data_IF_046639568199
#
_entry.id   IF_046639568199
#
_cell.length_a   1.000
_cell.length_b   1.000
_cell.length_c   1.000
_cell.angle_alpha   90.00
_cell.angle_beta   90.00
_cell.angle_gamma   90.00
#
_symmetry.space_group_name_H-M   'P 1'
#
loop_
_entity.id
_entity.type
_entity.pdbx_description
1 polymer ?
#
# COMPACT_ATOMS: atom_id res chain seq x y z
N UNK A 1 5.72 26.59 -3.10
CA UNK A 1 4.82 25.81 -2.96
C UNK A 1 4.19 25.85 -1.58
N UNK A 2 4.73 26.25 -0.94
CA UNK A 2 4.81 26.69 1.03
C UNK A 2 4.13 28.11 0.96
N UNK A 3 4.39 29.17 -0.05
CA UNK A 3 4.14 30.38 -0.50
C UNK A 3 2.84 30.64 -0.93
N UNK A 4 2.03 29.29 -1.04
CA UNK A 4 0.65 29.52 -1.69
C UNK A 4 -0.08 29.32 -0.69
N UNK A 5 -1.56 29.93 -0.47
CA UNK A 5 -2.51 30.10 0.12
C UNK A 5 -3.58 28.79 0.41
N UNK A 6 -3.49 28.64 -1.10
CA UNK A 6 -4.47 27.93 -1.26
C UNK A 6 -4.51 26.46 -1.99
N UNK A 7 -3.30 25.78 -1.34
CA UNK A 7 -2.90 24.44 -0.90
C UNK A 7 -2.60 24.18 0.42
N UNK A 8 -2.89 22.37 0.63
CA UNK A 8 -3.38 21.68 1.60
C UNK A 8 -1.66 20.69 1.14
N UNK A 9 -0.63 20.49 1.60
CA UNK A 9 0.10 19.68 1.61
C UNK A 9 0.18 18.64 2.38
N UNK A 10 0.18 17.27 1.78
CA UNK A 10 0.13 16.27 2.94
C UNK A 10 1.49 15.07 2.62
N UNK A 11 2.50 14.71 3.86
CA UNK A 11 3.40 14.18 3.53
C UNK A 11 3.02 12.71 3.36
N UNK A 12 2.30 12.57 2.10
CA UNK A 12 1.98 10.95 1.74
C UNK A 12 0.96 9.83 2.40
N UNK A 13 0.40 10.60 3.62
CA UNK A 13 -0.53 9.87 4.39
C UNK A 13 -1.63 9.01 4.30
N UNK A 14 -2.15 9.22 2.55
CA UNK A 14 -3.59 8.56 2.23
C UNK A 14 -3.91 7.01 2.67
N UNK A 15 -3.08 6.30 3.04
CA UNK A 15 -2.93 5.06 3.48
C UNK A 15 -2.50 4.97 5.02
N UNK A 16 -1.70 6.07 5.48
CA UNK A 16 -0.71 5.61 6.54
C UNK A 16 -1.16 5.95 8.31
N UNK A 17 -2.35 4.92 8.64
CA UNK A 17 -3.34 4.52 9.31
C UNK A 17 -2.47 3.15 9.50
N UNK A 18 -2.43 2.65 10.73
CA UNK A 18 -2.07 1.72 11.54
C UNK A 18 -2.77 0.02 10.86
N UNK A 19 -4.11 0.51 11.08
CA UNK A 19 -5.05 -0.86 10.25
C UNK A 19 -4.81 -1.32 8.81
N UNK A 20 -4.40 -0.04 8.15
CA UNK A 20 -4.55 0.10 6.39
C UNK A 20 -3.20 -0.67 6.29
N UNK A 21 -1.75 -0.21 6.85
CA UNK A 21 -0.63 -0.67 6.60
C UNK A 21 -0.70 -1.87 7.14
N UNK A 22 -1.02 -2.63 8.28
CA UNK A 22 -1.65 -3.65 8.68
C UNK A 22 -1.46 -4.51 7.09
N UNK A 23 -2.98 -4.49 7.29
CA UNK A 23 -3.81 -4.77 6.01
C UNK A 23 -2.86 -5.41 4.69
N UNK A 24 -2.07 -4.25 4.29
CA UNK A 24 -1.05 -3.75 3.29
C UNK A 24 -0.01 -4.59 2.91
N UNK A 25 0.74 -4.85 4.68
CA UNK A 25 1.84 -5.93 4.56
C UNK A 25 1.44 -7.40 4.83
N UNK A 26 0.35 -8.02 5.21
CA UNK A 26 -0.02 -8.87 5.28
C UNK A 26 -0.58 -9.36 3.49
N UNK A 27 -1.02 -8.54 2.99
CA UNK A 27 -1.64 -8.98 1.54
C UNK A 27 -0.09 -8.92 0.95
N UNK A 28 0.63 -8.19 1.30
CA UNK A 28 2.20 -8.06 0.28
C UNK A 28 2.78 -9.66 0.74
N UNK A 29 2.72 -10.10 1.90
CA UNK A 29 3.61 -11.59 2.33
C UNK A 29 2.26 -12.39 2.17
N UNK A 30 1.56 -12.59 2.08
CA UNK A 30 0.17 -13.44 0.97
C UNK A 30 0.81 -13.51 -0.35
N UNK A 31 0.78 -12.45 -0.67
CA UNK A 31 1.22 -13.14 -2.70
C UNK A 31 2.42 -13.48 -2.58
N UNK A 32 3.12 -13.31 -1.46
CA UNK A 32 4.70 -13.64 -1.65
C UNK A 32 4.78 -15.26 -1.56
N UNK A 33 3.77 -15.77 -0.72
CA UNK A 33 3.48 -16.89 -0.17
C UNK A 33 2.58 -18.06 -1.29
N UNK A 34 2.15 -17.10 -1.99
CA UNK A 34 1.37 -17.67 -2.78
C UNK A 34 2.01 -18.03 -4.24
N UNK A 35 3.28 -16.84 -4.11
CA UNK A 35 3.94 -17.35 -5.56
C UNK A 35 4.78 -18.67 -5.63
N UNK A 36 5.51 -18.39 -4.16
CA UNK A 36 6.40 -19.84 -3.76
C UNK A 36 5.52 -20.94 -3.77
N UNK A 37 4.61 -21.03 -3.48
CA UNK A 37 3.93 -22.13 -3.59
C UNK A 37 3.01 -23.21 -5.27
N UNK A 38 3.65 -22.17 -5.98
CA UNK A 38 3.31 -22.43 -7.38
C UNK A 38 1.87 -22.05 -7.60
N UNK A 39 1.05 -21.28 -6.59
CA UNK A 39 0.31 -20.60 -7.14
C UNK A 39 -0.09 -18.99 -7.59
N UNK A 40 -1.45 -18.56 -8.53
CA UNK A 40 -0.79 -17.37 -8.71
C UNK A 40 -1.20 -16.37 -7.67
N UNK A 41 -0.38 -15.21 -7.53
CA UNK A 41 -0.85 -14.20 -6.20
C UNK A 41 -1.69 -13.59 -6.67
N UNK A 42 -2.55 -13.65 -5.58
CA UNK A 42 -3.88 -12.76 -4.96
C UNK A 42 -3.90 -11.35 -6.35
N UNK A 43 -3.37 -10.31 -5.75
CA UNK A 43 -3.53 -9.16 -6.36
C UNK A 43 -2.05 -8.96 -7.31
N UNK A 44 -2.19 -10.34 -8.24
CA UNK A 44 -1.20 -9.65 -9.64
C UNK A 44 -1.96 -9.23 -10.49
N UNK A 45 -0.50 -8.09 -11.14
CA UNK A 45 -0.85 -7.17 -12.17
C UNK A 45 -0.78 -8.16 -13.48
N UNK A 46 -1.07 -7.28 -14.72
CA UNK A 46 -1.31 -7.75 -16.03
C UNK A 46 -0.61 -8.45 -16.71
#
# INVERSE_FOLDING_TARGET
MTDLDNLLLLPHIGSATKETRDRMALLAADNVLDALSGKRPRTSVW
#
